data_IF_222927164661
#
_entry.id   IF_222927164661
#
_cell.length_a   1.000
_cell.length_b   1.000
_cell.length_c   1.000
_cell.angle_alpha   90.00
_cell.angle_beta   90.00
_cell.angle_gamma   90.00
#
_symmetry.space_group_name_H-M   'P 1'
#
loop_
_entity.id
_entity.type
_entity.pdbx_description
1 polymer ?
#
# COMPACT_ATOMS: atom_id res chain seq x y z
N UNK A 1 14.95 7.26 -2.52
CA UNK A 1 14.13 7.13 -3.29
C UNK A 1 14.18 7.64 -3.92
N UNK A 2 13.73 6.58 -5.60
CA UNK A 2 14.72 7.38 -6.76
C UNK A 2 13.78 7.69 -7.43
N UNK A 3 13.12 9.28 -7.40
CA UNK A 3 12.30 10.09 -8.60
C UNK A 3 11.73 8.99 -9.79
N UNK A 4 12.29 8.06 -10.48
CA UNK A 4 11.58 7.87 -11.44
C UNK A 4 10.75 6.12 -11.00
N UNK A 5 10.79 5.86 -9.88
CA UNK A 5 9.19 5.22 -9.19
C UNK A 5 8.49 5.86 -9.26
N UNK A 6 8.37 7.03 -9.27
CA UNK A 6 7.01 7.76 -9.11
C UNK A 6 6.32 7.95 -10.77
N UNK A 7 7.17 7.85 -11.84
CA UNK A 7 6.57 7.96 -13.07
C UNK A 7 5.88 7.14 -14.02
N UNK A 8 6.31 5.62 -13.14
CA UNK A 8 5.80 4.24 -14.01
C UNK A 8 4.51 3.77 -13.26
N UNK A 9 4.07 4.24 -12.35
CA UNK A 9 3.13 3.26 -10.88
C UNK A 9 1.90 3.49 -11.89
N UNK A 10 1.13 2.23 -11.96
CA UNK A 10 -0.13 1.86 -12.48
C UNK A 10 -0.80 3.26 -11.59
N UNK A 11 -2.03 3.87 -12.08
CA UNK A 11 -2.71 4.47 -11.54
C UNK A 11 -4.04 3.97 -10.94
N UNK A 12 -3.49 3.39 -9.48
CA UNK A 12 -4.21 2.99 -9.00
C UNK A 12 -5.35 3.86 -8.35
N UNK A 13 -6.43 3.76 -8.41
CA UNK A 13 -7.91 4.97 -8.11
C UNK A 13 -7.34 5.39 -6.79
N UNK A 14 -7.26 6.56 -6.12
CA UNK A 14 -7.02 7.16 -4.79
C UNK A 14 -8.05 6.21 -3.94
N UNK A 15 -9.37 6.56 -4.36
CA UNK A 15 -10.78 5.39 -3.97
C UNK A 15 -10.50 4.27 -3.41
N UNK A 16 -9.68 3.31 -4.30
CA UNK A 16 -9.03 1.67 -4.20
C UNK A 16 -8.15 2.00 -2.93
N UNK A 17 -7.06 2.57 -3.31
CA UNK A 17 -6.18 2.85 -1.84
C UNK A 17 -7.06 3.03 -0.56
N UNK A 18 -7.72 4.02 -0.53
CA UNK A 18 -8.24 4.18 0.89
C UNK A 18 -9.25 3.39 1.03
N UNK A 19 -10.24 2.55 0.15
CA UNK A 19 -10.77 1.34 0.50
C UNK A 19 -10.11 0.19 1.00
N UNK A 20 -8.38 0.31 0.31
CA UNK A 20 -7.66 -1.14 0.93
C UNK A 20 -6.95 -0.79 2.25
N UNK A 21 -6.68 0.62 2.26
CA UNK A 21 -6.21 1.05 3.94
C UNK A 21 -7.13 0.44 5.03
N UNK A 22 -8.38 1.01 4.82
CA UNK A 22 -9.68 0.16 6.00
C UNK A 22 -9.79 -1.45 5.45
N UNK A 23 -9.45 -1.83 4.64
CA UNK A 23 -9.81 -3.65 5.16
C UNK A 23 -8.59 -3.78 5.51
N UNK A 24 -7.10 -3.56 5.28
CA UNK A 24 -5.84 -3.45 5.78
C UNK A 24 -5.87 -3.69 7.35
N UNK A 25 -7.02 -2.31 7.67
CA UNK A 25 -6.98 -1.87 9.29
C UNK A 25 -8.08 -3.14 9.82
N UNK A 26 -8.39 -3.73 9.34
CA UNK A 26 -9.97 -4.69 9.99
C UNK A 26 -8.62 -5.90 9.75
N UNK A 27 -8.40 -6.42 8.50
CA UNK A 27 -7.41 -7.89 8.97
C UNK A 27 -6.29 -7.90 9.57
N UNK A 28 -5.83 -6.76 9.76
CA UNK A 28 -4.59 -6.40 10.83
C UNK A 28 -4.60 -5.98 11.94
N UNK A 29 -6.07 -5.97 12.42
CA UNK A 29 -6.37 -5.67 13.97
C UNK A 29 -5.81 -4.31 14.15
N UNK A 30 -6.07 -3.28 13.61
CA UNK A 30 -5.86 -1.63 13.96
C UNK A 30 -3.96 -1.06 13.07
N UNK A 31 -3.71 -2.34 13.17
CA UNK A 31 -2.09 -2.05 12.19
C UNK A 31 -2.36 -2.41 10.59
N UNK A 32 -2.91 -1.12 9.92
CA UNK A 32 -2.77 -1.41 8.06
C UNK A 32 -1.19 -1.11 7.75
N UNK A 33 -0.42 -0.56 8.35
CA UNK A 33 0.91 0.17 7.68
C UNK A 33 1.87 -1.29 8.02
N UNK A 34 2.05 -1.93 9.01
CA UNK A 34 2.30 -3.01 9.51
C UNK A 34 1.88 -4.73 8.55
N UNK A 35 0.71 -4.63 8.60
CA UNK A 35 -0.31 -5.57 7.86
C UNK A 35 0.39 -5.03 6.41
N UNK A 36 0.24 -4.11 5.76
CA UNK A 36 0.41 -3.73 4.69
C UNK A 36 2.03 -4.72 3.81
N UNK A 37 2.92 -3.71 4.91
CA UNK A 37 4.20 -4.10 5.11
C UNK A 37 4.55 -5.57 5.07
N UNK A 38 3.97 -6.19 5.93
CA UNK A 38 3.77 -8.08 6.04
C UNK A 38 3.54 -8.68 4.48
N UNK A 39 2.18 -8.45 4.21
CA UNK A 39 1.47 -9.08 2.90
C UNK A 39 2.23 -8.57 1.56
N UNK A 40 3.10 -7.82 1.69
CA UNK A 40 4.42 -7.04 0.30
C UNK A 40 5.64 -8.40 0.78
N UNK A 41 5.42 -8.86 1.70
CA UNK A 41 7.13 -10.04 2.03
C UNK A 41 6.18 -11.68 1.32
N UNK A 42 5.01 -11.47 1.08
CA UNK A 42 4.81 -13.11 0.35
C UNK A 42 5.23 -13.48 -1.24
N UNK A 43 6.32 -14.31 -1.00
CA UNK A 43 7.03 -14.35 -2.20
C UNK A 43 6.00 -14.43 -3.49
N UNK A 44 4.75 -15.24 -3.57
CA UNK A 44 4.20 -15.42 -4.50
C UNK A 44 2.90 -14.73 -4.90
N UNK A 45 3.16 -12.97 -4.09
CA UNK A 45 2.48 -12.22 -4.58
C UNK A 45 1.59 -11.62 -5.48
N UNK A 46 0.43 -11.79 -6.52
CA UNK A 46 0.19 -11.16 -7.66
C UNK A 46 0.85 -9.58 -7.60
N UNK A 47 1.53 -9.06 -8.74
CA UNK A 47 1.75 -8.14 -9.07
C UNK A 47 1.09 -6.77 -8.90
N UNK A 48 -0.13 -7.03 -9.41
CA UNK A 48 -1.50 -5.93 -8.75
C UNK A 48 -1.69 -6.11 -7.42
N UNK A 49 -1.98 -7.19 -7.15
CA UNK A 49 -1.59 -6.91 -5.41
C UNK A 49 -0.23 -5.79 -4.60
N UNK A 50 0.92 -6.14 -5.21
CA UNK A 50 2.07 -6.00 -4.88
C UNK A 50 1.89 -4.24 -5.08
N UNK A 51 1.85 -3.90 -6.53
CA UNK A 51 1.34 -2.08 -6.75
C UNK A 51 -0.11 -1.74 -5.98
N UNK A 52 -0.87 -1.89 -5.68
CA UNK A 52 -2.15 -1.73 -4.44
C UNK A 52 -1.81 -1.61 -2.85
N UNK A 53 -0.42 -2.37 -2.58
CA UNK A 53 -0.02 -2.46 -0.93
C UNK A 53 0.85 -1.55 -0.86
N UNK A 54 1.69 -1.38 -1.83
CA UNK A 54 2.80 -0.18 -1.95
C UNK A 54 2.20 1.11 -2.49
N UNK A 55 0.97 1.40 -3.22
CA UNK A 55 0.22 2.23 -3.05
C UNK A 55 -0.38 2.75 -1.33
N UNK A 56 -1.13 2.13 -0.78
CA UNK A 56 -1.23 2.01 0.71
C UNK A 56 -0.01 2.85 1.59
N UNK A 57 0.69 1.74 1.67
CA UNK A 57 2.06 2.28 2.11
C UNK A 57 2.55 3.49 2.17
N UNK A 58 3.03 3.55 0.85
CA UNK A 58 2.93 5.45 0.82
C UNK A 58 2.43 6.05 1.29
N UNK A 59 0.73 6.32 1.18
CA UNK A 59 -0.16 7.21 1.27
C UNK A 59 0.05 7.18 3.00
N UNK A 60 0.23 5.99 3.57
CA UNK A 60 0.00 5.98 5.19
C UNK A 60 1.50 6.93 5.36
N UNK A 61 2.15 6.63 5.02
CA UNK A 61 3.85 6.98 5.51
C UNK A 61 3.95 8.38 5.25
N UNK A 62 3.79 8.93 4.46
CA UNK A 62 2.85 10.44 3.62
C UNK A 62 2.32 11.20 4.98
N UNK A 63 1.42 10.57 5.43
CA UNK A 63 0.32 10.96 6.34
C UNK A 63 0.85 11.48 7.39
N UNK A 64 1.54 10.52 8.22
CA UNK A 64 2.21 10.06 9.37
C UNK A 64 3.54 10.96 9.54
N UNK A 65 4.04 11.76 8.77
CA UNK A 65 5.09 12.55 7.86
C UNK A 65 4.44 14.20 8.62
N UNK A 66 2.99 14.38 8.65
CA UNK A 66 2.10 15.47 8.52
C UNK A 66 1.39 15.94 9.87
#
# INVERSE_FOLDING_TARGET
>A
MNLLSMLFRPAVADAEVRAEIWRLGVRHVGWPLEGALNELREPNLPMGRAVLLRACVDKMKLENQR
#
